data_IF_783616252123
#
_entry.id   IF_783616252123
#
_cell.length_a   1.000
_cell.length_b   1.000
_cell.length_c   1.000
_cell.angle_alpha   90.00
_cell.angle_beta   90.00
_cell.angle_gamma   90.00
#
_symmetry.space_group_name_H-M   'P 1'
#
loop_
_entity.id
_entity.type
_entity.pdbx_description
1 polymer ?
#
# COMPACT_ATOMS: atom_id res chain seq x y z
N UNK A 1 24.38 -23.53 -42.93
CA UNK A 1 23.79 -21.78 -43.40
C UNK A 1 23.04 -21.42 -42.00
N UNK A 2 23.48 -21.31 -40.70
CA UNK A 2 22.56 -20.35 -39.41
C UNK A 2 22.29 -19.48 -39.57
N UNK A 3 21.29 -18.93 -39.94
CA UNK A 3 21.13 -17.58 -39.50
C UNK A 3 20.49 -17.15 -38.35
N UNK A 4 21.59 -16.30 -37.75
CA UNK A 4 20.65 -15.76 -36.23
C UNK A 4 20.25 -15.16 -36.56
N UNK A 5 18.94 -14.91 -35.82
CA UNK A 5 17.88 -13.74 -35.66
C UNK A 5 18.31 -13.29 -34.12
N UNK A 6 19.00 -12.21 -34.31
CA UNK A 6 18.95 -10.88 -33.58
C UNK A 6 17.63 -10.79 -32.74
N UNK A 7 17.49 -11.25 -31.07
CA UNK A 7 16.57 -10.41 -30.48
C UNK A 7 16.94 -9.43 -29.91
N UNK A 8 15.89 -7.92 -30.49
CA UNK A 8 16.07 -7.00 -30.00
C UNK A 8 15.27 -6.81 -28.49
N UNK A 9 16.19 -6.57 -27.90
CA UNK A 9 15.26 -6.82 -26.07
C UNK A 9 15.02 -5.21 -26.08
N UNK A 10 13.13 -5.20 -26.01
CA UNK A 10 12.84 -3.68 -25.94
C UNK A 10 12.34 -4.06 -24.56
N UNK A 11 13.25 -4.15 -23.58
CA UNK A 11 13.24 -3.31 -22.52
C UNK A 11 12.78 -1.36 -22.73
N UNK A 12 11.45 -1.32 -23.23
CA UNK A 12 10.60 0.08 -23.39
C UNK A 12 10.52 0.00 -21.81
N UNK A 13 11.00 1.37 -21.11
CA UNK A 13 10.48 2.08 -20.06
C UNK A 13 8.78 1.91 -20.04
N UNK A 14 8.41 1.05 -19.29
CA UNK A 14 6.98 0.39 -18.61
C UNK A 14 6.54 1.94 -17.93
N UNK A 15 6.97 2.83 -17.39
CA UNK A 15 6.96 3.76 -16.19
C UNK A 15 6.03 5.10 -16.94
N UNK A 16 6.17 4.92 -18.41
CA UNK A 16 5.85 6.25 -19.43
C UNK A 16 4.52 6.05 -19.31
N UNK A 17 3.90 5.18 -19.44
CA UNK A 17 2.06 4.77 -19.56
C UNK A 17 1.09 6.01 -19.18
N UNK A 18 1.41 6.45 -18.15
CA UNK A 18 0.08 7.15 -17.39
C UNK A 18 0.64 8.61 -17.52
N UNK A 19 -0.34 9.55 -17.85
CA UNK A 19 0.04 10.89 -17.41
C UNK A 19 -0.88 11.35 -16.62
N UNK A 20 -0.62 12.47 -15.91
CA UNK A 20 -1.68 12.96 -15.05
C UNK A 20 -2.33 14.26 -15.57
N UNK A 21 -3.68 13.85 -15.26
CA UNK A 21 -4.13 15.06 -15.75
C UNK A 21 -3.73 16.33 -15.22
N UNK A 22 -4.77 17.56 -16.14
CA UNK A 22 -4.53 18.90 -15.83
C UNK A 22 -4.65 19.59 -14.24
N UNK A 23 -3.84 19.95 -13.82
CA UNK A 23 -4.41 20.68 -12.23
C UNK A 23 -5.63 21.79 -12.51
N UNK A 24 -6.56 21.83 -11.37
CA UNK A 24 -7.60 23.07 -11.66
C UNK A 24 -7.07 24.36 -10.22
N UNK A 25 -7.79 25.15 -10.76
CA UNK A 25 -7.81 26.25 -9.92
C UNK A 25 -7.72 26.26 -8.40
N UNK A 26 -8.57 25.33 -8.43
CA UNK A 26 -8.60 24.90 -7.00
C UNK A 26 -7.69 24.26 -6.18
N UNK A 27 -7.07 23.81 -6.68
CA UNK A 27 -5.83 22.89 -6.74
C UNK A 27 -6.03 21.16 -6.50
N UNK A 28 -7.28 20.84 -7.15
CA UNK A 28 -7.67 19.94 -7.72
C UNK A 28 -7.53 19.25 -9.12
N UNK A 29 -7.29 17.67 -8.97
CA UNK A 29 -6.41 17.38 -10.35
C UNK A 29 -7.85 16.44 -11.52
N UNK A 30 -8.01 16.69 -12.63
CA UNK A 30 -8.53 16.18 -13.89
C UNK A 30 -8.21 14.67 -13.36
N UNK A 31 -9.01 13.91 -12.87
CA UNK A 31 -8.77 12.64 -12.61
C UNK A 31 -8.61 11.36 -13.81
N UNK A 32 -7.84 10.33 -13.42
CA UNK A 32 -7.60 9.69 -14.84
C UNK A 32 -8.96 8.29 -14.58
N UNK A 33 -9.21 7.54 -15.21
CA UNK A 33 -9.91 6.03 -15.03
C UNK A 33 -11.04 6.74 -15.31
N UNK A 34 -12.25 7.23 -15.92
CA UNK A 34 -13.50 7.49 -15.97
C UNK A 34 -13.57 7.40 -17.80
N UNK A 35 -15.10 7.46 -17.73
CA UNK A 35 -15.54 7.07 -19.01
C UNK A 35 -16.79 8.13 -19.34
N UNK A 36 -17.55 8.91 -20.26
CA UNK A 36 -19.21 9.20 -20.14
C UNK A 36 -19.98 7.54 -20.14
N UNK A 37 -21.02 7.84 -19.17
CA UNK A 37 -22.21 6.74 -19.00
C UNK A 37 -22.62 6.47 -20.20
N UNK A 38 -22.95 5.35 -20.72
CA UNK A 38 -23.52 5.17 -22.38
C UNK A 38 -25.17 5.49 -21.61
N UNK A 39 -26.02 5.87 -22.60
CA UNK A 39 -27.58 6.07 -22.44
C UNK A 39 -28.09 4.33 -22.06
N UNK A 40 -27.31 3.62 -22.66
CA UNK A 40 -28.26 1.95 -22.05
C UNK A 40 -27.86 1.68 -20.52
N UNK A 41 -26.77 2.45 -20.01
CA UNK A 41 -26.63 2.11 -18.70
C UNK A 41 -26.62 3.04 -17.94
N UNK A 42 -27.99 3.80 -17.88
CA UNK A 42 -28.89 5.03 -17.97
C UNK A 42 -28.25 6.22 -17.53
N UNK A 43 -27.03 6.27 -18.25
CA UNK A 43 -26.23 7.74 -18.55
C UNK A 43 -27.18 8.44 -19.26
N UNK A 44 -27.21 9.91 -18.14
CA UNK A 44 -27.86 11.23 -18.72
C UNK A 44 -26.88 12.28 -18.94
N UNK A 45 -27.06 12.79 -19.98
CA UNK A 45 -26.46 14.11 -20.27
C UNK A 45 -24.98 14.13 -19.34
N UNK A 46 -24.18 14.78 -19.18
CA UNK A 46 -22.82 15.08 -18.12
C UNK A 46 -22.50 13.58 -16.89
N UNK A 47 -23.39 12.64 -17.07
CA UNK A 47 -23.06 11.84 -16.11
C UNK A 47 -21.88 11.11 -16.61
N UNK A 48 -20.91 10.36 -15.89
CA UNK A 48 -19.60 9.60 -16.06
C UNK A 48 -19.55 8.16 -14.98
N UNK A 49 -18.50 7.38 -15.92
CA UNK A 49 -18.56 6.16 -15.52
C UNK A 49 -16.83 6.34 -14.52
N UNK A 50 -16.93 6.10 -12.97
CA UNK A 50 -15.59 6.16 -12.89
C UNK A 50 -15.38 4.42 -12.65
N UNK A 51 -14.13 4.28 -13.34
CA UNK A 51 -13.27 2.71 -14.27
C UNK A 51 -12.52 2.94 -13.03
N UNK A 52 -11.73 3.30 -11.82
CA UNK A 52 -10.48 3.21 -11.51
C UNK A 52 -10.88 1.92 -10.09
N UNK A 53 -12.14 1.71 -9.11
CA UNK A 53 -11.99 0.42 -8.71
C UNK A 53 -13.74 -0.61 -8.96
N UNK A 54 -13.71 -1.22 -8.56
CA UNK A 54 -14.28 -2.32 -8.98
C UNK A 54 -16.17 -1.93 -8.11
N UNK A 55 -15.80 -1.03 -8.12
CA UNK A 55 -17.28 0.18 -7.33
C UNK A 55 -18.17 0.81 -8.56
N UNK A 56 -17.03 0.70 -9.61
CA UNK A 56 -18.03 1.53 -11.02
C UNK A 56 -18.93 1.99 -10.72
N UNK A 57 -18.80 3.21 -9.83
CA UNK A 57 -19.05 4.96 -9.70
C UNK A 57 -20.03 5.31 -10.91
N UNK A 58 -21.52 5.45 -10.84
CA UNK A 58 -22.15 6.44 -11.92
C UNK A 58 -22.65 7.57 -11.14
N UNK A 59 -21.96 8.73 -12.03
CA UNK A 59 -21.69 9.66 -11.28
C UNK A 59 -22.80 11.00 -12.34
N UNK A 60 -23.83 11.79 -11.74
CA UNK A 60 -24.21 12.70 -12.41
C UNK A 60 -23.47 14.10 -12.00
N UNK A 61 -23.20 15.07 -12.63
CA UNK A 61 -22.91 16.58 -12.46
C UNK A 61 -23.15 16.77 -11.09
N UNK A 62 -22.01 17.30 -10.29
CA UNK A 62 -22.09 17.41 -8.73
C UNK A 62 -21.75 16.39 -7.82
N UNK A 63 -22.27 14.93 -8.54
CA UNK A 63 -22.34 13.67 -7.76
C UNK A 63 -20.53 13.40 -7.19
N UNK A 64 -20.32 13.01 -6.10
CA UNK A 64 -19.21 11.88 -5.44
C UNK A 64 -19.71 10.60 -5.56
N UNK A 65 -18.10 10.14 -5.96
CA UNK A 65 -18.05 8.44 -6.05
C UNK A 65 -18.36 7.88 -4.28
N UNK A 66 -18.34 6.81 -4.39
CA UNK A 66 -18.36 5.95 -2.78
C UNK A 66 -17.35 6.67 -1.82
N UNK A 67 -16.22 6.75 -2.16
CA UNK A 67 -14.90 7.19 -1.64
C UNK A 67 -14.84 8.85 -1.56
N UNK A 68 -15.93 9.40 -1.71
CA UNK A 68 -16.06 11.19 -1.34
C UNK A 68 -14.64 12.07 -2.35
N UNK A 69 -13.75 11.56 -3.16
CA UNK A 69 -12.51 12.25 -3.11
C UNK A 69 -11.94 11.87 -4.60
N UNK A 70 -13.20 11.85 -5.17
CA UNK A 70 -13.43 11.23 -7.08
C UNK A 70 -15.00 12.04 -7.10
N UNK A 71 -15.05 13.26 -8.16
CA UNK A 71 -16.71 13.63 -8.32
C UNK A 71 -16.58 14.12 -9.99
N UNK A 72 -17.43 13.98 -9.76
CA UNK A 72 -17.99 14.61 -11.51
C UNK A 72 -18.37 16.09 -11.58
N UNK A 73 -17.10 16.99 -12.18
CA UNK A 73 -17.17 18.37 -12.30
C UNK A 73 -17.50 18.98 -14.01
N UNK A 74 -18.58 18.82 -14.45
CA UNK A 74 -19.27 19.19 -15.40
C UNK A 74 -18.73 18.20 -16.64
N UNK A 75 -19.14 16.90 -16.33
CA UNK A 75 -18.92 15.82 -16.98
C UNK A 75 -17.36 15.29 -17.32
N UNK A 76 -16.62 15.90 -16.07
CA UNK A 76 -15.50 15.40 -16.07
C UNK A 76 -15.08 15.01 -14.81
N UNK A 77 -14.15 13.96 -14.76
CA UNK A 77 -13.86 13.26 -13.46
C UNK A 77 -12.65 13.99 -12.40
N UNK A 78 -12.66 14.61 -11.49
CA UNK A 78 -11.65 15.24 -10.27
C UNK A 78 -11.55 14.34 -9.36
N UNK A 79 -10.04 14.75 -8.93
CA UNK A 79 -9.68 14.19 -7.57
C UNK A 79 -9.17 15.59 -6.90
N UNK A 80 -10.28 15.24 -5.78
CA UNK A 80 -10.36 16.23 -4.65
C UNK A 80 -9.32 16.59 -3.82
N UNK A 81 -8.23 15.66 -3.25
CA UNK A 81 -7.15 15.21 -2.68
C UNK A 81 -6.07 15.02 -3.05
N UNK A 82 -5.92 15.38 -4.54
CA UNK A 82 -4.39 15.64 -4.93
C UNK A 82 -3.32 16.65 -4.36
N UNK A 83 -2.25 16.66 -4.05
CA UNK A 83 -1.28 17.47 -3.09
C UNK A 83 -2.27 17.72 -1.90
N UNK A 84 -2.96 16.94 -1.67
CA UNK A 84 -3.24 17.05 0.26
C UNK A 84 -3.41 15.89 1.10
N UNK A 85 -2.56 16.16 2.12
CA UNK A 85 -2.07 14.52 3.15
C UNK A 85 -3.00 14.95 4.36
N UNK A 86 -3.67 13.75 4.79
CA UNK A 86 -3.48 13.63 6.46
C UNK A 86 -3.00 12.55 6.85
N UNK A 87 -1.97 12.99 8.41
CA UNK A 87 -1.42 11.96 9.04
C UNK A 87 -0.49 11.64 8.59
N UNK A 88 0.28 12.58 8.64
CA UNK A 88 1.36 12.36 7.86
C UNK A 88 2.85 12.23 9.09
N UNK A 89 3.31 11.26 8.83
CA UNK A 89 4.43 10.37 9.85
C UNK A 89 5.13 9.51 9.95
N UNK A 90 5.97 9.47 10.53
CA UNK A 90 7.72 8.86 10.48
C UNK A 90 7.18 7.66 11.07
N UNK A 91 7.10 6.25 10.61
CA UNK A 91 6.95 5.21 11.29
C UNK A 91 7.57 4.00 11.25
N UNK A 92 8.20 3.00 11.99
CA UNK A 92 8.93 2.16 11.15
C UNK A 92 8.19 1.16 9.84
N UNK A 93 9.45 1.09 9.19
CA UNK A 93 8.88 -0.28 7.76
C UNK A 93 7.76 -1.24 7.85
N UNK A 94 8.54 -1.97 9.31
CA UNK A 94 7.79 -3.39 9.81
C UNK A 94 6.56 -3.17 10.32
N UNK A 95 5.55 -1.48 10.61
CA UNK A 95 4.87 -1.52 10.76
C UNK A 95 3.48 -1.53 9.72
N UNK A 96 3.88 -1.13 8.54
CA UNK A 96 3.49 -0.98 6.98
C UNK A 96 2.81 -2.74 6.71
N UNK A 97 2.69 -3.73 7.30
CA UNK A 97 3.76 -4.99 7.65
C UNK A 97 4.41 -5.15 6.44
N UNK A 98 5.58 -4.90 6.51
CA UNK A 98 6.67 -5.35 5.17
C UNK A 98 7.72 -5.64 6.15
N UNK A 99 8.22 -6.68 6.32
CA UNK A 99 9.06 -7.62 7.16
C UNK A 99 10.31 -8.04 6.20
N UNK A 100 10.07 -8.24 4.85
CA UNK A 100 11.33 -8.23 3.76
C UNK A 100 11.50 -7.14 3.19
N UNK A 101 11.26 -6.20 3.30
CA UNK A 101 11.38 -4.95 2.66
C UNK A 101 12.24 -3.62 3.72
N UNK A 102 13.75 -3.60 3.34
CA UNK A 102 14.23 -2.93 3.97
C UNK A 102 14.06 -2.90 5.51
N UNK A 103 14.33 -3.95 6.60
CA UNK A 103 14.05 -4.10 7.76
C UNK A 103 14.49 -2.97 8.46
N UNK A 104 13.70 -2.43 9.48
CA UNK A 104 14.41 -1.31 10.29
C UNK A 104 14.52 0.13 10.12
N UNK A 105 14.01 0.19 9.01
CA UNK A 105 14.29 1.70 8.34
C UNK A 105 13.17 2.19 8.72
N UNK A 106 12.71 3.95 8.71
CA UNK A 106 12.17 4.36 8.72
C UNK A 106 11.59 4.98 7.19
N UNK A 107 9.84 5.00 7.63
CA UNK A 107 9.30 5.45 6.20
C UNK A 107 8.45 6.70 6.48
N UNK A 108 8.26 7.42 6.17
CA UNK A 108 7.11 8.66 5.79
C UNK A 108 6.23 8.20 5.03
N UNK A 109 4.68 7.91 6.08
CA UNK A 109 3.50 7.18 6.12
C UNK A 109 2.70 8.79 5.55
N UNK A 110 1.45 8.65 4.63
CA UNK A 110 0.82 9.41 4.65
C UNK A 110 -0.35 8.40 4.18
N UNK A 111 -1.70 9.23 4.49
CA UNK A 111 -2.70 9.43 3.84
C UNK A 111 -3.68 10.36 3.29
N UNK A 112 -4.63 10.29 2.32
CA UNK A 112 -6.14 11.37 2.02
C UNK A 112 -7.26 10.86 3.12
N UNK A 113 -8.27 11.92 2.68
CA UNK A 113 -9.56 11.31 3.17
C UNK A 113 -10.08 10.36 2.14
N UNK A 114 -11.39 9.44 2.56
CA UNK A 114 -11.95 9.03 1.75
C UNK A 114 -11.27 7.13 1.81
N UNK A 115 -12.46 6.03 0.93
CA UNK A 115 -11.79 5.21 0.69
C UNK A 115 -12.79 4.00 -0.30
N UNK A 116 -12.27 3.44 -0.80
CA UNK A 116 -13.56 2.58 -1.54
C UNK A 116 -13.65 1.44 -0.96
N UNK A 117 -13.53 1.18 0.02
CA UNK A 117 -13.84 -0.22 1.11
C UNK A 117 -14.69 0.90 2.28
N UNK A 118 -15.70 0.09 2.57
CA UNK A 118 -16.76 -0.12 3.70
C UNK A 118 -16.64 -0.97 5.05
N UNK A 119 -15.45 -0.96 5.43
CA UNK A 119 -14.83 -1.76 6.52
C UNK A 119 -15.36 -1.56 7.79
N UNK A 120 -16.15 -2.06 8.14
CA UNK A 120 -16.96 -1.97 9.60
C UNK A 120 -15.56 -1.74 10.69
N UNK A 121 -15.26 -2.68 10.79
CA UNK A 121 -13.65 -2.76 11.47
C UNK A 121 -12.41 -1.73 11.53
N UNK A 122 -12.99 -0.72 10.55
CA UNK A 122 -11.55 0.25 9.75
C UNK A 122 -11.01 1.10 11.59
N UNK A 123 -9.74 0.80 11.49
CA UNK A 123 -9.23 1.41 12.79
C UNK A 123 -9.03 3.16 12.15
N UNK A 124 -8.59 3.11 10.71
CA UNK A 124 -8.74 5.01 10.10
C UNK A 124 -10.37 5.11 9.41
N UNK A 125 -11.23 5.07 10.69
CA UNK A 125 -12.55 5.50 10.13
C UNK A 125 -12.69 7.22 9.95
N UNK A 126 -11.80 7.52 11.31
CA UNK A 126 -11.85 9.41 10.82
C UNK A 126 -11.59 9.92 10.05
N UNK A 127 -10.17 9.24 9.04
CA UNK A 127 -9.46 9.68 7.50
C UNK A 127 -10.43 8.74 6.58
N UNK A 128 -10.71 7.62 6.99
CA UNK A 128 -11.49 6.43 5.51
C UNK A 128 -12.91 7.20 5.34
N UNK A 129 -13.63 7.42 6.19
CA UNK A 129 -15.23 8.14 6.19
C UNK A 129 -15.32 9.52 6.42
N UNK A 130 -14.37 10.30 6.43
CA UNK A 130 -14.34 11.91 6.34
C UNK A 130 -14.85 12.34 5.11
N UNK A 131 -15.71 13.08 5.29
CA UNK A 131 -16.41 14.30 4.52
C UNK A 131 -15.65 15.24 4.01
N UNK A 132 -15.10 15.08 5.19
CA UNK A 132 -13.90 16.90 5.33
C UNK A 132 -12.93 17.32 5.10
N UNK A 133 -12.89 16.78 3.59
CA UNK A 133 -11.64 16.93 3.23
C UNK A 133 -10.41 17.93 2.91
N UNK A 134 -11.22 19.11 3.15
CA UNK A 134 -10.95 20.67 3.20
C UNK A 134 -9.83 20.86 4.32
N UNK A 135 -10.45 20.53 5.49
CA UNK A 135 -10.88 20.37 7.11
C UNK A 135 -9.34 19.70 7.71
N UNK A 136 -9.65 18.82 7.05
CA UNK A 136 -8.61 17.48 7.65
C UNK A 136 -7.33 17.53 7.12
N UNK A 137 -6.88 18.25 5.80
CA UNK A 137 -5.83 17.77 5.22
C UNK A 137 -4.56 19.17 4.87
N UNK A 138 -3.55 18.87 5.14
CA UNK A 138 -2.33 19.96 5.18
C UNK A 138 -1.75 19.90 2.94
N UNK A 139 -1.58 20.62 2.91
CA UNK A 139 -0.86 20.87 1.96
C UNK A 139 -0.15 19.89 1.68
N UNK A 140 0.28 18.92 0.98
CA UNK A 140 1.91 18.62 0.93
C UNK A 140 1.73 17.88 -0.69
N UNK A 141 2.65 18.47 -1.65
CA UNK A 141 2.71 18.59 -2.92
C UNK A 141 3.72 17.10 -3.17
N UNK A 142 3.76 16.42 -4.11
CA UNK A 142 5.09 15.44 -4.71
C UNK A 142 6.02 15.74 -3.74
N UNK A 143 6.89 16.82 -4.41
CA UNK A 143 8.06 17.43 -4.29
C UNK A 143 7.98 18.14 -2.91
N UNK A 144 6.83 18.27 -2.03
CA UNK A 144 6.97 18.62 -0.61
C UNK A 144 7.21 17.17 0.35
N UNK A 145 6.73 16.17 -0.21
CA UNK A 145 6.91 14.56 0.46
C UNK A 145 7.80 14.04 0.27
N UNK A 146 8.69 14.13 -1.13
CA UNK A 146 10.14 14.04 -1.23
C UNK A 146 10.98 14.74 0.08
N UNK A 147 11.02 15.87 -0.22
CA UNK A 147 11.93 16.58 0.38
C UNK A 147 11.37 16.22 2.25
N UNK A 148 10.19 16.31 2.83
CA UNK A 148 10.62 15.67 4.09
C UNK A 148 11.14 14.36 4.26
N UNK A 149 10.48 13.14 3.44
CA UNK A 149 11.56 12.43 3.36
C UNK A 149 13.09 12.38 3.33
N UNK A 150 13.55 13.08 2.57
CA UNK A 150 15.06 12.99 2.35
C UNK A 150 15.68 13.75 4.14
N UNK A 151 14.90 14.92 4.11
CA UNK A 151 15.22 15.88 5.41
C UNK A 151 15.24 14.69 6.47
N UNK A 152 14.27 13.70 6.89
CA UNK A 152 14.57 12.51 7.93
C UNK A 152 15.08 11.80 7.57
N UNK A 153 15.28 11.62 6.85
CA UNK A 153 16.33 10.29 6.34
C UNK A 153 15.40 8.67 5.93
N UNK A 154 14.05 9.14 5.67
CA UNK A 154 13.44 8.04 5.21
C UNK A 154 13.76 7.09 3.97
N UNK A 155 14.04 5.77 3.82
CA UNK A 155 14.32 4.94 3.36
C UNK A 155 12.97 5.11 2.44
N UNK A 156 12.06 5.07 2.52
CA UNK A 156 10.92 4.71 1.83
C UNK A 156 9.36 6.10 1.99
N UNK A 157 8.69 6.34 1.37
CA UNK A 157 7.20 6.98 1.72
C UNK A 157 6.27 5.71 1.95
N UNK A 158 5.27 5.53 2.44
CA UNK A 158 4.39 4.64 2.39
C UNK A 158 3.08 5.32 2.70
N UNK A 159 2.26 4.93 1.55
CA UNK A 159 1.05 5.73 0.98
C UNK A 159 -0.45 4.67 1.40
N UNK A 160 -0.71 5.16 2.73
CA UNK A 160 -1.42 3.93 3.87
C UNK A 160 -2.56 5.19 4.97
N UNK A 161 -3.21 4.34 5.91
CA UNK A 161 -4.16 4.74 6.70
C UNK A 161 -5.39 4.48 5.72
N UNK A 162 -5.39 5.32 4.44
CA UNK A 162 -6.85 4.66 3.69
C UNK A 162 -6.05 4.18 2.36
N UNK A 163 -7.46 3.50 1.50
CA UNK A 163 -6.65 2.79 0.54
C UNK A 163 -5.98 3.96 -0.49
N UNK A 164 -4.49 4.08 -1.26
CA UNK A 164 -4.39 4.74 -2.17
C UNK A 164 -4.68 4.58 -3.49
N UNK A 165 -5.33 3.29 -3.95
CA UNK A 165 -6.35 3.34 -4.88
C UNK A 165 -7.05 4.78 -5.28
N UNK A 166 -7.55 5.16 -3.92
CA UNK A 166 -9.09 6.16 -4.34
C UNK A 166 -8.02 7.44 -4.67
N UNK A 167 -6.95 7.84 -4.92
CA UNK A 167 -5.75 8.99 -4.84
C UNK A 167 -4.99 8.27 -5.99
N UNK A 168 -5.17 7.67 -6.71
CA UNK A 168 -3.95 6.40 -7.39
C UNK A 168 -3.09 7.50 -8.22
N UNK A 169 -3.69 8.93 -8.98
CA UNK A 169 -2.86 10.15 -9.73
C UNK A 169 -1.97 10.80 -8.77
N UNK A 170 -2.21 10.71 -7.19
CA UNK A 170 -1.64 11.68 -6.48
C UNK A 170 -0.06 10.66 -5.79
N UNK A 171 -0.73 9.58 -5.62
CA UNK A 171 -0.23 8.46 -5.26
C UNK A 171 1.58 8.44 -6.34
N UNK A 172 0.88 7.69 -7.84
CA UNK A 172 2.05 7.65 -8.40
C UNK A 172 2.52 8.54 -8.75
N UNK A 173 2.30 10.10 -9.08
CA UNK A 173 3.27 11.34 -9.02
C UNK A 173 3.95 11.22 -8.04
N UNK A 174 3.58 11.16 -6.58
CA UNK A 174 4.65 11.19 -5.65
C UNK A 174 5.79 10.09 -5.81
N UNK A 175 5.14 8.79 -5.93
CA UNK A 175 5.97 7.56 -6.05
C UNK A 175 7.39 8.34 -6.89
N UNK A 176 6.98 8.60 -8.43
CA UNK A 176 7.91 8.83 -9.14
C UNK A 176 8.65 9.90 -9.12
N UNK A 177 8.09 11.02 -8.34
CA UNK A 177 9.02 11.62 -7.56
C UNK A 177 10.38 11.38 -6.54
N UNK A 178 9.90 10.72 -5.61
CA UNK A 178 10.41 9.61 -5.09
C UNK A 178 11.27 8.42 -5.48
N UNK A 179 11.15 7.82 -6.43
CA UNK A 179 12.28 7.57 -7.24
C UNK A 179 13.39 8.12 -7.96
N UNK A 180 12.82 9.32 -8.36
CA UNK A 180 13.82 10.46 -9.04
C UNK A 180 14.80 10.79 -7.74
N UNK A 181 14.22 10.90 -6.46
CA UNK A 181 15.02 11.29 -5.37
C UNK A 181 16.14 9.76 -4.51
N UNK A 182 15.69 8.62 -5.70
CA UNK A 182 16.38 7.36 -4.51
C UNK A 182 16.17 7.28 -3.53
N UNK A 183 14.21 7.72 -3.15
CA UNK A 183 13.59 7.31 -1.98
C UNK A 183 12.42 6.34 -2.74
N UNK A 184 12.03 5.08 -1.83
CA UNK A 184 11.41 4.63 -2.72
C UNK A 184 10.03 4.52 -2.06
N UNK A 185 8.90 4.14 -2.95
CA UNK A 185 7.39 4.06 -3.04
C UNK A 185 6.93 2.72 -2.08
N UNK A 186 5.93 2.88 -1.31
CA UNK A 186 5.17 1.45 -0.87
C UNK A 186 3.89 2.15 -0.97
N UNK A 187 3.18 0.92 -1.53
CA UNK A 187 1.46 1.08 -1.17
C UNK A 187 1.25 0.00 -0.08
N UNK A 188 0.16 0.72 1.17
CA UNK A 188 -0.27 -0.64 1.71
C UNK A 188 -1.53 -0.40 1.07
N UNK A 189 -2.43 -1.26 1.11
CA UNK A 189 -3.75 -1.31 -0.21
C UNK A 189 -4.69 -2.29 0.47
N UNK A 190 -6.21 -2.25 -0.10
CA UNK A 190 -6.57 -3.79 -0.19
C UNK A 190 -6.77 -4.38 -1.11
N UNK A 191 -6.13 -3.54 -2.45
CA UNK A 191 -5.78 -4.15 -3.73
C UNK A 191 -7.37 -4.52 -4.76
N UNK A 192 -8.20 -3.76 -3.94
CA UNK A 192 -9.45 -3.31 -4.95
C UNK A 192 -9.44 -2.23 -5.72
N UNK A 193 -8.89 -2.83 -7.09
CA UNK A 193 -8.04 -1.91 -7.57
C UNK A 193 -8.93 -2.54 -9.39
N UNK A 194 -9.29 -1.51 -10.09
CA UNK A 194 -9.73 -2.13 -11.88
C UNK A 194 -8.24 -2.45 -12.69
N UNK A 195 -8.03 -3.79 -13.89
CA UNK A 195 -7.09 -3.64 -14.27
C UNK A 195 -6.72 -2.57 -14.82
N UNK A 196 -7.31 -1.58 -15.64
CA UNK A 196 -6.53 -0.79 -16.36
C UNK A 196 -5.78 0.37 -15.39
N UNK A 197 -6.20 0.12 -14.17
CA UNK A 197 -5.15 1.53 -13.56
C UNK A 197 -4.38 0.62 -12.25
N UNK A 198 -4.36 -1.10 -12.42
CA UNK A 198 -3.42 -1.87 -11.92
C UNK A 198 -1.86 -1.54 -12.23
N UNK A 199 -1.89 -1.64 -13.61
CA UNK A 199 -0.76 -1.71 -13.89
C UNK A 199 0.18 -0.11 -13.61
N UNK A 200 -0.71 0.83 -13.89
CA UNK A 200 -0.02 2.23 -13.67
C UNK A 200 0.18 2.66 -11.95
N UNK A 201 -0.61 1.68 -11.58
CA UNK A 201 -0.73 1.89 -10.07
C UNK A 201 1.03 1.65 -9.10
N UNK A 202 0.36 0.03 -9.62
CA UNK A 202 1.88 -1.14 -9.19
C UNK A 202 2.97 -0.89 -9.91
N UNK A 203 3.32 -0.73 -11.26
CA UNK A 203 4.17 -0.05 -11.81
C UNK A 203 5.11 1.22 -10.80
N UNK A 204 4.26 1.94 -10.61
CA UNK A 204 5.25 3.33 -9.70
C UNK A 204 5.61 2.22 -8.24
N UNK A 205 5.50 1.76 -7.83
CA UNK A 205 5.18 0.63 -6.50
C UNK A 205 6.81 -0.21 -6.11
N UNK A 206 7.64 0.19 -5.28
CA UNK A 206 9.15 -0.50 -5.11
C UNK A 206 8.44 -1.72 -4.46
N UNK A 207 7.32 -1.51 -3.22
CA UNK A 207 7.10 -2.73 -2.47
C UNK A 207 5.08 -2.37 -2.16
N UNK A 208 4.48 -3.12 -1.84
CA UNK A 208 3.11 -3.50 -1.68
C UNK A 208 3.03 -3.97 -0.37
N UNK A 209 1.95 -4.02 0.80
CA UNK A 209 1.17 -4.94 1.14
C UNK A 209 -0.03 -4.95 1.01
N UNK A 210 -0.51 -5.88 0.61
CA UNK A 210 -1.61 -6.06 0.14
C UNK A 210 -2.73 -6.86 1.33
N UNK A 211 -3.94 -5.81 1.76
CA UNK A 211 -5.14 -7.12 2.64
C UNK A 211 -5.69 -7.71 2.38
N UNK A 212 -5.95 -9.18 2.36
CA UNK A 212 -6.58 -10.30 2.08
C UNK A 212 -7.28 -10.25 3.17
N UNK A 213 -7.97 -9.63 3.37
CA UNK A 213 -8.92 -9.34 4.32
C UNK A 213 -10.08 -10.49 4.89
N UNK A 214 -10.21 -11.42 4.35
CA UNK A 214 -10.90 -13.02 4.39
C UNK A 214 -11.04 -13.46 2.84
N UNK A 215 -11.39 -14.65 3.08
CA UNK A 215 -11.32 -15.40 1.93
C UNK A 215 -13.01 -16.27 1.76
N UNK A 216 -13.83 -15.50 2.06
CA UNK A 216 -15.37 -15.55 1.65
C UNK A 216 -15.74 -14.28 0.16
N UNK A 217 -16.80 -14.55 -0.12
CA UNK A 217 -17.78 -13.39 -0.92
C UNK A 217 -18.65 -12.88 0.23
N UNK A 218 -19.18 -13.79 1.19
CA UNK A 218 -20.38 -13.50 2.03
C UNK A 218 -19.23 -12.24 2.62
N UNK A 219 -17.89 -12.67 3.14
CA UNK A 219 -17.08 -11.67 4.52
C UNK A 219 -17.19 -10.49 3.25
N UNK A 220 -16.44 -10.51 2.58
CA UNK A 220 -16.15 -9.04 1.45
C UNK A 220 -17.63 -8.28 1.23
N UNK A 221 -18.75 -8.82 0.88
CA UNK A 221 -19.93 -7.91 0.83
C UNK A 221 -20.39 -7.46 2.30
N UNK A 222 -20.61 -8.76 3.43
CA UNK A 222 -21.01 -7.86 4.72
C UNK A 222 -20.10 -7.27 5.13
N UNK A 223 -19.06 -7.50 5.49
CA UNK A 223 -17.99 -6.78 6.45
C UNK A 223 -17.06 -5.58 5.54
N UNK A 224 -16.90 -5.22 4.69
CA UNK A 224 -15.97 -4.86 4.04
C UNK A 224 -16.68 -3.70 2.50
N UNK A 225 -18.17 -4.16 2.46
CA UNK A 225 -18.68 -3.64 1.10
C UNK A 225 -18.18 -3.73 -0.51
N UNK A 226 -17.28 -4.94 -0.72
CA UNK A 226 -16.45 -5.09 -1.68
C UNK A 226 -16.47 -6.15 -1.78
N UNK A 227 -15.48 -6.78 -3.19
CA UNK A 227 -15.85 -8.42 -3.65
C UNK A 227 -14.20 -9.45 -3.34
N UNK A 228 -14.55 -10.44 -3.41
CA UNK A 228 -13.02 -10.85 -3.14
C UNK A 228 -12.44 -10.75 -4.46
N UNK A 229 -13.03 -11.53 -5.71
CA UNK A 229 -12.32 -11.87 -6.90
C UNK A 229 -11.31 -10.63 -7.31
N UNK A 230 -11.40 -9.69 -7.14
CA UNK A 230 -10.93 -8.13 -7.98
C UNK A 230 -9.59 -8.23 -7.02
N UNK A 231 -9.76 -8.32 -5.68
CA UNK A 231 -8.60 -8.56 -4.86
C UNK A 231 -7.69 -9.42 -5.00
N UNK A 232 -8.10 -10.73 -5.45
CA UNK A 232 -7.02 -12.34 -5.69
C UNK A 232 -6.45 -11.63 -7.06
N UNK A 233 -7.54 -11.01 -7.70
CA UNK A 233 -6.48 -11.05 -9.05
C UNK A 233 -5.76 -9.66 -9.46
N UNK A 234 -5.55 -8.82 -8.23
CA UNK A 234 -4.95 -7.74 -7.94
C UNK A 234 -3.37 -8.95 -7.36
N UNK A 235 -3.57 -9.75 -6.62
CA UNK A 235 -2.74 -10.45 -5.74
C UNK A 235 -1.52 -11.07 -6.87
N UNK A 236 -2.53 -11.93 -7.75
CA UNK A 236 -1.72 -12.48 -9.16
C UNK A 236 -0.93 -11.65 -9.75
N UNK A 237 -2.30 -10.51 -10.07
CA UNK A 237 -1.24 -9.49 -10.88
C UNK A 237 0.50 -8.63 -10.60
N UNK A 238 -0.04 -8.33 -8.89
CA UNK A 238 1.75 -8.36 -8.96
C UNK A 238 2.71 -9.05 -8.53
N UNK A 239 1.95 -9.94 -8.52
CA UNK A 239 3.58 -11.11 -8.32
C UNK A 239 3.84 -11.69 -9.98
N UNK A 240 3.02 -11.75 -11.12
CA UNK A 240 3.12 -12.03 -12.13
C UNK A 240 3.81 -10.97 -12.89
N UNK A 241 3.30 -9.78 -13.02
CA UNK A 241 3.36 -8.50 -14.05
C UNK A 241 4.23 -7.72 -13.56
N UNK A 242 4.51 -7.57 -12.22
CA UNK A 242 5.35 -6.52 -11.84
C UNK A 242 6.39 -6.89 -11.03
N UNK A 243 7.41 -5.93 -10.77
CA UNK A 243 8.66 -6.55 -10.16
C UNK A 243 8.74 -5.87 -8.63
N UNK A 244 6.81 -5.12 -8.28
CA UNK A 244 7.04 -4.83 -7.03
C UNK A 244 7.05 -5.88 -5.74
N UNK A 245 8.23 -5.49 -4.49
CA UNK A 245 8.16 -6.58 -3.78
C UNK A 245 6.37 -6.49 -2.86
N UNK A 246 6.00 -8.02 -2.70
CA UNK A 246 4.35 -7.66 -1.97
C UNK A 246 4.83 -8.48 -0.95
N UNK A 247 3.79 -8.23 0.43
CA UNK A 247 3.51 -8.78 1.25
C UNK A 247 2.03 -8.87 1.32
N UNK A 248 1.64 -10.26 2.53
CA UNK A 248 0.13 -10.15 2.51
C UNK A 248 -0.36 -9.61 3.86
N UNK A 249 -1.69 -9.27 4.36
CA UNK A 249 -1.95 -9.29 5.46
C UNK A 249 -3.12 -9.86 5.28
N UNK A 250 -3.61 -10.72 6.71
CA UNK A 250 -5.14 -11.17 7.11
C UNK A 250 -4.80 -10.58 8.56
N UNK A 251 -6.18 -9.61 9.04
CA UNK A 251 -6.80 -9.24 9.87
C UNK A 251 -7.90 -10.36 10.37
N UNK A 252 -7.65 -11.25 11.28
CA UNK A 252 -8.47 -11.87 11.82
C UNK A 252 -9.73 -11.45 13.07
N UNK A 253 -10.57 -11.47 12.87
CA UNK A 253 -11.83 -11.12 13.51
C UNK A 253 -12.72 -12.24 14.27
N UNK A 254 -12.44 -12.44 15.31
CA UNK A 254 -13.42 -13.44 16.00
C UNK A 254 -15.13 -13.87 15.26
N UNK A 255 -15.24 -15.12 15.25
CA UNK A 255 -16.76 -15.09 14.54
C UNK A 255 -16.96 -14.71 13.34
N UNK A 256 -15.70 -13.98 12.46
CA UNK A 256 -16.24 -13.48 11.40
C UNK A 256 -15.37 -13.76 10.20
N UNK A 257 -14.12 -14.25 10.41
CA UNK A 257 -12.99 -14.91 9.40
C UNK A 257 -12.29 -15.51 9.71
N UNK A 258 -12.31 -15.92 10.87
CA UNK A 258 -11.16 -16.82 11.86
C UNK A 258 -11.58 -18.73 11.43
N UNK A 259 -12.45 -18.50 10.73
CA UNK A 259 -12.35 -20.46 10.58
C UNK A 259 -11.72 -20.71 9.92
N UNK A 260 -11.00 -21.85 10.32
CA UNK A 260 -10.06 -22.57 10.30
C UNK A 260 -9.96 -23.08 8.64
N UNK A 261 -11.25 -23.66 8.34
CA UNK A 261 -11.30 -24.12 6.94
C UNK A 261 -10.73 -23.40 5.73
N UNK A 262 -11.69 -21.93 5.82
CA UNK A 262 -11.45 -20.62 5.28
C UNK A 262 -10.33 -20.37 5.06
N UNK A 263 -9.40 -19.95 6.01
CA UNK A 263 -8.08 -19.91 6.28
C UNK A 263 -7.34 -20.71 5.68
N UNK A 264 -7.58 -22.46 5.80
CA UNK A 264 -7.15 -23.07 5.05
C UNK A 264 -6.66 -22.83 3.41
N UNK A 265 -8.26 -22.92 3.18
CA UNK A 265 -8.14 -22.26 1.71
C UNK A 265 -7.67 -21.27 0.59
N UNK A 266 -7.70 -20.31 2.02
CA UNK A 266 -6.83 -18.75 1.65
C UNK A 266 -5.22 -19.44 1.73
N UNK A 267 -4.71 -20.13 2.37
CA UNK A 267 -3.37 -20.33 2.38
C UNK A 267 -2.93 -21.46 0.97
N UNK A 268 -3.75 -22.05 0.61
CA UNK A 268 -3.69 -23.17 -0.28
C UNK A 268 -3.65 -22.13 -1.69
N UNK A 269 -4.99 -21.70 -1.88
CA UNK A 269 -5.08 -20.18 -2.99
C UNK A 269 -3.49 -19.58 -2.95
N UNK A 270 -3.23 -18.99 -1.75
CA UNK A 270 -1.89 -18.17 -1.91
C UNK A 270 -0.26 -19.01 -2.35
N UNK A 271 -0.79 -20.20 -1.89
CA UNK A 271 0.55 -21.34 -2.43
C UNK A 271 0.67 -21.53 -3.89
N UNK A 272 -0.79 -21.50 -4.59
CA UNK A 272 -1.02 -22.20 -5.15
C UNK A 272 -1.15 -21.01 -6.51
N UNK A 273 -1.12 -19.61 -6.20
CA UNK A 273 -0.99 -18.54 -6.94
C UNK A 273 0.34 -17.68 -6.86
N UNK A 274 0.69 -17.56 -5.67
CA UNK A 274 1.68 -16.42 -5.55
C UNK A 274 3.18 -17.24 -5.25
N UNK A 275 3.16 -18.51 -4.69
CA UNK A 275 3.86 -19.54 -4.25
C UNK A 275 4.21 -19.20 -2.53
N UNK A 276 5.38 -20.19 -2.31
CA UNK A 276 5.88 -20.35 -0.78
C UNK A 276 6.18 -19.21 -0.15
N UNK A 277 6.74 -18.06 -1.06
CA UNK A 277 7.89 -17.58 -0.40
C UNK A 277 7.23 -15.75 -0.28
N UNK A 278 5.95 -15.57 -0.36
CA UNK A 278 5.31 -14.06 -0.08
C UNK A 278 5.08 -14.34 1.49
N UNK A 279 5.77 -13.70 2.05
CA UNK A 279 5.40 -12.69 3.53
C UNK A 279 3.45 -12.91 3.72
N UNK A 280 2.96 -13.25 4.84
CA UNK A 280 2.16 -13.54 5.29
C UNK A 280 2.14 -13.26 6.65
N UNK A 281 1.06 -11.75 6.92
CA UNK A 281 1.23 -11.18 8.21
C UNK A 281 -0.01 -11.39 8.88
N UNK A 282 -0.46 -12.25 9.87
CA UNK A 282 -1.64 -12.55 10.68
C UNK A 282 -1.44 -11.26 11.69
N UNK A 283 -2.84 -10.82 11.82
CA UNK A 283 -2.65 -9.61 12.90
C UNK A 283 -4.01 -9.83 13.80
N UNK A 284 -4.01 -9.40 14.68
CA UNK A 284 -5.08 -9.82 15.88
C UNK A 284 -5.74 -8.05 15.82
N UNK A 285 -7.40 -8.63 15.80
CA UNK A 285 -8.55 -7.43 15.25
C UNK A 285 -8.55 -6.68 17.05
N UNK A 286 -9.09 -5.61 17.25
CA UNK A 286 -9.14 -4.81 18.28
C UNK A 286 -10.87 -4.43 17.68
N UNK A 287 -11.89 -4.30 18.94
CA UNK A 287 -12.75 -3.52 18.63
C UNK A 287 -13.17 -2.05 18.60
N UNK A 288 -13.33 -1.79 17.25
CA UNK A 288 -13.33 -0.30 16.73
C UNK A 288 -14.54 -0.34 15.66
N UNK A 289 -15.22 0.68 15.25
CA UNK A 289 -15.93 1.89 14.46
C UNK A 289 -17.52 1.47 14.37
N UNK A 290 -17.49 -0.09 13.67
CA UNK A 290 -18.61 -0.25 14.04
C UNK A 290 -18.55 -2.10 14.17
N UNK A 291 -17.64 -1.97 14.77
CA UNK A 291 -17.52 -3.62 15.37
C UNK A 291 -16.85 -3.48 16.78
N UNK A 292 -17.89 -2.73 17.57
CA UNK A 292 -17.61 -2.94 18.98
C UNK A 292 -18.47 -3.79 19.90
N UNK A 293 -18.65 -4.58 19.17
CA UNK A 293 -19.80 -5.97 19.70
C UNK A 293 -18.98 -7.32 20.11
N UNK A 294 -17.35 -6.79 19.39
CA UNK A 294 -17.03 -8.46 19.42
C UNK A 294 -15.57 -8.19 20.33
N UNK A 295 -15.19 -9.12 21.06
CA UNK A 295 -13.60 -9.21 21.66
C UNK A 295 -12.29 -9.23 20.66
N UNK A 296 -11.09 -8.42 21.35
CA UNK A 296 -10.17 -8.53 20.24
C UNK A 296 -9.86 -10.37 19.87
N UNK A 297 -9.00 -10.14 18.69
CA UNK A 297 -8.24 -11.28 18.57
C UNK A 297 -7.76 -12.33 19.86
N UNK A 298 -8.35 -13.22 20.55
CA UNK A 298 -7.52 -13.66 21.14
C UNK A 298 -5.72 -14.59 20.47
N UNK A 299 -4.59 -14.90 21.17
CA UNK A 299 -3.37 -15.21 20.89
C UNK A 299 -3.51 -16.81 20.24
N UNK A 300 -4.66 -17.43 21.03
CA UNK A 300 -4.05 -18.92 20.22
C UNK A 300 -5.02 -18.83 18.88
N UNK A 301 -5.67 -17.90 18.66
CA UNK A 301 -6.43 -17.75 17.40
C UNK A 301 -5.66 -17.81 16.19
N UNK A 302 -4.49 -16.83 16.41
CA UNK A 302 -3.96 -16.22 15.49
C UNK A 302 -1.92 -17.33 15.98
N UNK A 303 -2.21 -18.25 16.72
CA UNK A 303 -1.20 -19.25 16.85
C UNK A 303 -1.41 -20.61 16.21
N UNK A 304 -3.18 -21.20 15.67
CA UNK A 304 -3.61 -21.78 14.94
C UNK A 304 -3.67 -21.37 13.72
N UNK A 305 -3.78 -20.65 13.17
CA UNK A 305 -3.51 -20.01 12.07
C UNK A 305 -2.41 -19.96 11.55
N UNK A 306 -1.21 -19.95 12.49
CA UNK A 306 0.17 -19.56 12.26
C UNK A 306 0.50 -21.39 11.97
N UNK A 307 -0.05 -22.10 12.29
CA UNK A 307 -0.20 -23.83 12.42
C UNK A 307 -0.35 -23.95 10.79
N UNK A 308 -1.36 -23.69 10.72
CA UNK A 308 -2.41 -23.95 9.33
C UNK A 308 -1.35 -23.52 8.69
N UNK A 309 -0.91 -22.27 8.27
CA UNK A 309 -0.33 -21.62 7.37
C UNK A 309 0.53 -22.32 7.13
N UNK A 310 1.98 -22.92 8.16
CA UNK A 310 2.84 -23.62 8.29
C UNK A 310 2.50 -25.12 7.67
N UNK A 311 1.40 -25.62 7.43
CA UNK A 311 1.03 -26.94 7.50
C UNK A 311 0.33 -26.92 5.87
N UNK A 312 0.34 -25.85 5.66
CA UNK A 312 -0.11 -25.81 3.86
C UNK A 312 1.50 -25.37 2.92
N UNK A 313 2.19 -25.37 4.08
CA UNK A 313 3.44 -25.02 2.89
C UNK A 313 4.20 -23.36 3.05
N UNK A 314 3.74 -22.41 3.23
CA UNK A 314 3.90 -21.37 3.32
C UNK A 314 5.27 -21.40 4.37
N UNK A 315 6.26 -20.28 3.71
CA UNK A 315 7.37 -19.96 4.81
C UNK A 315 7.77 -18.92 5.79
N UNK A 316 6.79 -18.15 4.99
CA UNK A 316 7.01 -17.01 5.64
C UNK A 316 6.07 -16.39 6.49
N UNK A 317 5.32 -16.45 7.92
CA UNK A 317 4.22 -16.40 8.41
C UNK A 317 4.71 -15.66 10.12
N UNK A 318 3.65 -14.19 10.17
CA UNK A 318 4.40 -13.28 10.85
C UNK A 318 2.75 -13.08 11.29
N UNK A 319 2.60 -13.29 12.78
CA UNK A 319 1.62 -12.61 14.15
C UNK A 319 2.43 -11.35 14.41
N UNK A 320 1.27 -10.20 14.58
CA UNK A 320 1.22 -8.88 14.53
C UNK A 320 -0.04 -8.62 15.65
N UNK A 321 0.03 -7.51 16.07
CA UNK A 321 -0.81 -6.47 16.96
C UNK A 321 -1.09 -7.18 18.62
N UNK A 322 -0.29 -8.25 18.65
CA UNK A 322 0.15 -8.98 19.73
C UNK A 322 1.04 -9.01 19.94
N UNK A 323 1.69 -9.34 21.70
CA UNK A 323 2.34 -9.55 22.22
C UNK A 323 3.26 -10.90 22.10
N UNK A 324 4.01 -11.48 21.08
CA UNK A 324 4.40 -13.16 20.76
C UNK A 324 5.61 -13.71 20.45
N UNK A 325 6.02 -14.23 20.12
CA UNK A 325 7.75 -14.80 19.19
C UNK A 325 7.69 -14.63 18.19
N UNK A 326 6.55 -15.08 17.25
CA UNK A 326 6.74 -15.23 15.80
C UNK A 326 6.67 -13.68 14.96
N UNK A 327 7.46 -13.03 15.43
CA UNK A 327 8.25 -11.64 14.67
C UNK A 327 9.48 -11.85 14.09
N UNK A 328 10.10 -12.93 14.33
CA UNK A 328 11.81 -12.90 13.79
C UNK A 328 11.79 -13.98 12.18
N UNK A 329 12.33 -13.16 11.37
CA UNK A 329 12.48 -13.90 9.94
C UNK A 329 13.28 -15.01 10.51
N UNK A 330 12.62 -16.33 10.00
CA UNK A 330 13.66 -17.54 10.12
C UNK A 330 14.08 -18.12 8.94
N UNK A 331 15.62 -18.63 8.05
CA UNK A 331 15.73 -19.44 7.18
C UNK A 331 15.25 -20.09 7.09
N UNK A 332 14.27 -20.84 5.78
CA UNK A 332 13.38 -21.57 5.39
C UNK A 332 13.86 -22.83 5.43
N UNK A 333 15.47 -22.94 5.42
CA UNK A 333 16.53 -23.84 4.27
C UNK A 333 17.28 -24.51 5.79
N UNK A 334 17.69 -23.76 6.68
CA UNK A 334 18.06 -24.20 7.94
C UNK A 334 17.35 -24.17 9.50
N UNK A 335 16.47 -23.13 9.88
CA UNK A 335 15.58 -22.96 11.00
C UNK A 335 16.50 -21.83 11.39
N UNK A 336 17.75 -21.53 10.90
CA UNK A 336 18.19 -20.05 11.87
C UNK A 336 17.27 -18.68 11.73
N UNK A 337 17.79 -18.19 12.77
CA UNK A 337 16.55 -16.48 12.96
C UNK A 337 17.91 -15.60 12.05
N UNK A 338 17.65 -15.10 10.70
CA UNK A 338 18.20 -14.41 10.06
C UNK A 338 17.98 -13.09 10.31
N UNK A 339 16.51 -12.71 10.59
CA UNK A 339 16.67 -11.32 11.17
C UNK A 339 15.80 -11.36 12.77
N UNK A 340 15.92 -10.89 13.83
CA UNK A 340 15.22 -10.96 14.95
C UNK A 340 14.86 -9.95 15.09
N UNK A 341 13.70 -10.00 15.73
CA UNK A 341 12.50 -8.64 15.99
C UNK A 341 11.89 -8.72 17.46
N UNK A 342 12.14 -7.68 18.01
CA UNK A 342 11.41 -7.59 18.87
C UNK A 342 10.03 -6.22 19.02
N UNK A 343 9.05 -6.46 18.62
CA UNK A 343 8.46 -5.67 18.07
C UNK A 343 8.85 -4.98 17.03
N UNK A 344 8.65 -3.53 16.64
CA UNK A 344 9.51 -3.15 15.13
C UNK A 344 10.64 -2.33 15.30
N UNK A 345 11.34 -3.57 16.49
CA UNK A 345 13.07 -3.64 16.62
C UNK A 345 13.50 -4.08 16.57
N UNK A 346 14.66 -4.18 15.35
CA UNK A 346 15.76 -5.25 15.20
C UNK A 346 16.91 -5.42 16.31
N UNK A 347 16.46 -6.66 16.76
CA UNK A 347 18.16 -7.21 17.95
C UNK A 347 19.18 -7.41 17.06
N UNK A 348 18.73 -8.53 16.06
CA UNK A 348 19.99 -8.76 15.59
C UNK A 348 19.29 -9.23 14.12
N UNK A 349 20.40 -9.18 12.80
CA UNK A 349 20.43 -8.92 11.60
C UNK A 349 21.35 -10.05 11.03
N UNK A 350 21.39 -11.81 10.11
CA UNK A 350 21.88 -12.48 9.89
C UNK A 350 22.17 -12.60 8.90
N UNK A 351 22.09 -11.76 7.81
CA UNK A 351 22.15 -11.98 6.02
C UNK A 351 23.15 -11.12 5.62
N UNK A 352 23.84 -11.89 4.48
CA UNK A 352 24.37 -10.98 3.91
C UNK A 352 24.61 -11.29 2.44
N UNK A 353 24.10 -9.77 1.85
CA UNK A 353 23.48 -9.90 0.51
C UNK A 353 22.25 -10.70 0.23
N UNK A 354 21.43 -10.73 1.33
CA UNK A 354 20.04 -11.34 1.09
C UNK A 354 19.99 -13.01 1.55
N UNK A 355 20.91 -13.49 1.63
CA UNK A 355 21.38 -14.93 2.14
C UNK A 355 21.87 -15.26 3.82
N UNK A 356 21.47 -16.19 4.18
CA UNK A 356 21.40 -16.80 5.14
C UNK A 356 23.01 -16.77 6.01
N UNK A 357 23.38 -16.16 6.35
CA UNK A 357 25.01 -16.60 7.05
C UNK A 357 25.31 -17.45 7.81
N UNK A 358 24.23 -18.56 8.10
CA UNK A 358 24.37 -20.02 8.54
C UNK A 358 24.66 -20.91 7.75
N UNK A 359 23.52 -21.09 6.74
CA UNK A 359 23.72 -21.88 5.36
C UNK A 359 24.01 -21.51 4.00
N UNK A 360 24.22 -19.94 3.94
CA UNK A 360 24.21 -19.70 2.15
C UNK A 360 22.71 -19.01 1.75
N UNK A 361 21.62 -19.65 1.89
CA UNK A 361 20.50 -20.21 1.33
C UNK A 361 19.54 -18.66 1.13
N UNK A 362 19.36 -18.60 0.18
CA UNK A 362 18.48 -17.11 -0.48
C UNK A 362 16.91 -16.88 0.17
N UNK A 363 17.30 -16.30 1.03
CA UNK A 363 15.81 -15.53 1.51
C UNK A 363 14.97 -14.14 0.82
N UNK A 364 14.10 -14.70 0.54
CA UNK A 364 13.03 -14.16 -0.38
C UNK A 364 13.06 -12.45 0.61
N UNK A 365 12.94 -11.52 -0.26
CA UNK A 365 13.22 -9.58 0.09
C UNK A 365 13.38 -8.81 -0.77
N UNK A 366 13.69 -7.67 -0.41
CA UNK A 366 14.35 -6.55 -0.64
C UNK A 366 15.81 -6.21 0.68
N UNK A 367 16.54 -6.27 0.46
CA UNK A 367 18.01 -6.42 1.57
C UNK A 367 18.95 -5.07 1.48
N UNK A 368 18.89 -4.31 2.61
CA UNK A 368 19.64 -3.04 2.39
C UNK A 368 21.11 -4.04 2.41
N UNK A 369 22.01 -2.78 2.08
CA UNK A 369 23.64 -3.22 2.91
C UNK A 369 24.04 -3.71 4.22
N UNK A 370 22.63 -2.59 4.50
CA UNK A 370 22.40 -2.63 6.21
C UNK A 370 21.62 -2.59 6.63
N UNK A 371 21.50 -3.31 7.96
CA UNK A 371 19.81 -2.88 8.64
C UNK A 371 19.68 -1.71 9.00
N UNK A 372 18.38 -1.06 9.33
CA UNK A 372 18.19 0.23 9.54
C UNK A 372 18.11 -0.19 11.31
N UNK A 373 17.92 1.43 11.84
CA UNK A 373 17.86 1.52 13.23
C UNK A 373 17.00 2.36 13.83
N UNK A 374 16.11 2.52 13.00
CA UNK A 374 14.96 3.22 13.24
C UNK A 374 14.34 3.12 14.73
N UNK A 375 13.70 1.70 15.02
CA UNK A 375 13.03 0.92 16.07
C UNK A 375 11.73 1.44 16.00
N UNK A 376 10.82 0.75 17.40
CA UNK A 376 9.54 1.92 17.20
C UNK A 376 8.70 2.96 17.47
N UNK A 377 9.65 3.90 17.13
CA UNK A 377 9.29 5.17 17.43
C UNK A 377 8.50 5.41 16.21
N UNK A 378 7.09 5.89 16.73
CA UNK A 378 6.66 7.07 15.98
C UNK A 378 6.76 8.54 16.12
N UNK A 379 6.86 9.29 14.80
CA UNK A 379 7.09 10.33 15.16
C UNK A 379 6.05 11.65 13.86
N UNK A 380 4.99 12.03 14.23
CA UNK A 380 4.20 12.55 13.52
C UNK A 380 5.04 13.86 13.18
N UNK A 381 5.09 14.40 12.04
CA UNK A 381 5.72 15.48 11.43
C UNK A 381 4.55 16.49 10.65
N UNK A 382 4.82 18.07 10.06
CA UNK A 382 3.78 18.72 9.85
C UNK A 382 4.79 19.14 8.80
N UNK A 383 3.94 19.41 7.02
CA UNK A 383 4.92 20.05 6.28
C UNK A 383 5.05 21.35 6.46
N UNK A 384 6.19 22.44 6.83
CA UNK A 384 5.67 23.65 7.22
C UNK A 384 5.56 24.59 5.37
N UNK A 385 4.69 25.06 5.09
CA UNK A 385 5.11 25.77 4.10
C UNK A 385 6.24 26.76 3.83
N UNK A 386 7.03 26.00 3.36
CA UNK A 386 8.57 26.84 2.51
C UNK A 386 7.76 27.31 1.73
N UNK A 387 7.83 28.54 1.90
CA UNK A 387 7.96 29.49 1.05
C UNK A 387 9.28 29.54 0.51
N UNK A 388 9.60 29.41 -0.97
CA UNK A 388 10.74 29.11 -1.12
C UNK A 388 11.03 30.99 -1.26
N UNK A 389 12.05 31.57 -0.63
CA UNK A 389 12.15 32.67 -0.99
C UNK A 389 13.39 32.89 -2.33
N UNK A 390 13.32 33.50 -3.15
CA UNK A 390 14.71 32.91 -3.99
C UNK A 390 15.60 33.72 -3.58
N UNK A 391 16.71 33.40 -3.24
CA UNK A 391 18.38 33.24 -2.93
C UNK A 391 18.45 34.19 -4.18
N UNK A 392 18.72 35.50 -3.68
CA UNK A 392 19.26 36.56 -4.41
C UNK A 392 21.22 36.15 -4.85
N UNK A 393 21.17 36.19 -5.88
CA UNK A 393 22.61 36.35 -6.40
C UNK A 393 23.34 37.57 -6.22
N UNK A 394 23.74 37.73 -4.80
CA UNK A 394 24.61 39.07 -4.51
C UNK A 394 26.04 38.33 -4.91
N UNK A 395 26.39 39.42 -5.43
CA UNK A 395 28.06 39.15 -6.40
C UNK A 395 28.75 39.35 -5.03
N UNK A 396 30.09 38.78 -5.99
CA UNK A 396 31.56 39.06 -5.70
C UNK A 396 31.77 40.42 -6.21
N UNK A 397 32.29 41.19 -5.44
CA UNK A 397 33.29 41.99 -5.80
C UNK A 397 34.95 41.99 -5.49
N UNK A 398 35.50 42.26 -5.56
CA UNK A 398 37.13 41.38 -5.41
C UNK A 398 37.62 43.08 -4.57
N UNK A 399 38.04 42.88 -3.21
CA UNK A 399 38.62 43.34 -2.30
C UNK A 399 40.33 43.97 -3.05
N UNK A 400 40.40 44.49 -3.07
CA UNK A 400 41.90 44.92 -3.16
C UNK A 400 42.80 44.20 -2.02
#
# INVERSE_FOLDING_TARGET
>A
MNSRRDGQDGSGDRSSRWIPGARLADGAMEGSWWRPAEEDQGGLDGTILCTLCPRQCMLKPGDRGFCFVRENRDGRMVLSTFGRSTGLCIDPIEKKPLFHFYPGTSVLSLGTAGCNLGCKFCQNWDISKSRQVERLSAKAEPDQIVAAALEHRCRSVAFTYNDPVVWAEYAIATARACRQAGVAAVAVTAGYIQPEARGPFFEAMDATNIDLKGFTESFYWKTTSAHLQPVLDTIRYVHRETDCWMELTNLMIPGVNDSPDDFRRMCEWILGNVGDRVPLHLTAFHPDFRMMDRPPTPLETLLEAHQIAIGCGLKYIYIGNVANDHQSTRCPHCGHPVVLRHGYTIDAYHLTDGNCSACGGTIAGRWGAAVGRWGARRQPISIANQISSPQGLHGMQPSN
#
